data_IF_746461762094
#
_entry.id   IF_746461762094
#
_cell.length_a   1.000
_cell.length_b   1.000
_cell.length_c   1.000
_cell.angle_alpha   90.00
_cell.angle_beta   90.00
_cell.angle_gamma   90.00
#
_symmetry.space_group_name_H-M   'P 1'
#
loop_
_entity.id
_entity.type
_entity.pdbx_description
1 polymer ?
#
# COMPACT_ATOMS: atom_id res chain seq x y z
N UNK A 1 1.60 6.38 -19.40
CA UNK A 1 1.93 7.35 -17.92
C UNK A 1 2.68 6.20 -17.50
N UNK A 2 4.44 6.15 -17.06
CA UNK A 2 5.04 5.52 -16.27
C UNK A 2 4.61 4.26 -15.77
N UNK A 3 2.99 3.97 -15.31
CA UNK A 3 2.81 3.62 -14.63
C UNK A 3 2.11 2.08 -14.92
N UNK A 4 1.69 2.51 -16.58
CA UNK A 4 0.88 1.80 -17.53
C UNK A 4 2.05 0.40 -17.71
N UNK A 5 3.21 1.10 -18.12
CA UNK A 5 4.35 0.24 -18.58
C UNK A 5 4.92 -0.90 -17.53
N UNK A 6 4.90 -0.29 -15.85
CA UNK A 6 5.46 -0.89 -14.83
C UNK A 6 4.54 -1.94 -14.53
N UNK A 7 2.62 -1.85 -14.73
CA UNK A 7 2.17 -2.92 -14.74
C UNK A 7 2.06 -3.77 -15.84
N UNK A 8 1.94 -3.46 -17.21
CA UNK A 8 2.71 -4.44 -18.16
C UNK A 8 3.90 -5.30 -18.17
N UNK A 9 4.30 -4.57 -17.56
CA UNK A 9 5.79 -5.63 -17.08
C UNK A 9 5.42 -6.71 -16.30
N UNK A 10 4.49 -6.41 -15.16
CA UNK A 10 4.36 -7.26 -14.48
C UNK A 10 3.65 -8.40 -14.77
N UNK A 11 2.36 -8.02 -15.41
CA UNK A 11 1.07 -8.78 -15.75
C UNK A 11 1.67 -10.11 -16.94
N UNK A 12 2.52 -9.81 -17.44
CA UNK A 12 3.62 -10.71 -18.44
C UNK A 12 4.47 -11.65 -17.78
N UNK A 13 5.25 -10.79 -16.53
CA UNK A 13 5.92 -11.95 -16.14
C UNK A 13 5.03 -12.78 -14.78
N UNK A 14 4.23 -12.39 -14.36
CA UNK A 14 2.84 -13.43 -14.09
C UNK A 14 2.09 -14.40 -15.07
N UNK A 15 1.83 -14.20 -15.83
CA UNK A 15 1.19 -14.83 -17.31
C UNK A 15 2.09 -15.92 -17.66
N UNK A 16 3.55 -15.66 -17.48
CA UNK A 16 4.57 -16.54 -17.64
C UNK A 16 4.91 -17.27 -16.57
N UNK A 17 4.09 -17.49 -15.33
CA UNK A 17 4.92 -17.87 -14.21
C UNK A 17 6.23 -17.43 -13.29
N UNK A 18 6.66 -16.38 -14.09
CA UNK A 18 7.98 -16.05 -13.58
C UNK A 18 8.02 -15.18 -12.23
N UNK A 19 6.48 -14.50 -11.54
CA UNK A 19 6.26 -13.87 -10.53
C UNK A 19 5.41 -14.81 -9.64
N UNK A 20 5.84 -15.20 -8.44
CA UNK A 20 5.09 -16.33 -7.45
C UNK A 20 4.11 -15.55 -6.92
N UNK A 21 2.95 -15.86 -6.32
CA UNK A 21 2.39 -15.26 -5.36
C UNK A 21 3.40 -14.72 -3.88
N UNK A 22 4.28 -15.22 -3.80
CA UNK A 22 5.03 -14.97 -2.52
C UNK A 22 6.13 -13.68 -2.99
N UNK A 23 6.17 -13.48 -4.28
CA UNK A 23 6.94 -12.39 -4.95
C UNK A 23 5.95 -11.23 -5.03
N UNK A 24 4.76 -11.53 -5.42
CA UNK A 24 3.95 -10.19 -5.43
C UNK A 24 3.49 -9.70 -4.44
N UNK A 25 3.77 -10.70 -3.11
CA UNK A 25 3.64 -10.17 -1.69
C UNK A 25 5.23 -9.10 -1.30
N UNK A 26 6.10 -9.76 -1.65
CA UNK A 26 7.15 -8.75 -1.85
C UNK A 26 7.56 -7.77 -2.30
N UNK A 27 6.08 -7.36 -3.12
CA UNK A 27 6.45 -6.23 -4.27
C UNK A 27 5.49 -5.36 -3.52
N UNK A 28 4.06 -6.01 -3.24
CA UNK A 28 3.44 -4.86 -1.84
C UNK A 28 3.97 -4.40 -1.07
N UNK A 29 4.88 -5.53 -0.26
CA UNK A 29 5.62 -5.20 0.56
C UNK A 29 6.54 -3.92 0.42
N UNK A 30 7.37 -3.93 -0.49
CA UNK A 30 8.39 -2.96 -0.54
C UNK A 30 7.43 -1.56 -1.33
N UNK A 31 6.72 -1.27 -2.17
CA UNK A 31 5.90 -0.34 -2.44
C UNK A 31 5.37 0.27 -1.20
N UNK A 32 4.72 -0.28 -0.27
CA UNK A 32 3.57 -0.10 1.23
C UNK A 32 4.82 0.52 1.67
N UNK A 33 6.14 0.12 1.80
CA UNK A 33 6.95 0.66 2.64
C UNK A 33 7.60 2.41 2.03
N UNK A 34 7.47 2.40 0.74
CA UNK A 34 7.52 3.76 -0.05
C UNK A 34 6.59 4.77 0.58
N UNK A 35 5.25 4.16 0.50
CA UNK A 35 4.02 4.48 0.97
C UNK A 35 3.83 5.00 2.05
N UNK A 36 4.57 4.61 3.40
CA UNK A 36 4.15 4.84 4.45
C UNK A 36 3.14 4.22 4.52
N UNK A 37 2.87 2.82 3.92
CA UNK A 37 1.56 2.63 4.44
C UNK A 37 1.23 2.01 5.66
N UNK A 38 -0.19 2.33 6.32
CA UNK A 38 -0.66 1.81 7.84
C UNK A 38 -2.14 1.98 7.78
N UNK A 39 -2.35 0.60 8.61
CA UNK A 39 -3.99 0.87 9.14
C UNK A 39 -4.18 2.22 9.80
N UNK A 40 -5.67 2.25 9.46
CA UNK A 40 -5.92 3.36 10.55
C UNK A 40 -5.40 3.44 12.59
N UNK A 41 -6.34 2.00 12.60
CA UNK A 41 -5.75 1.94 13.79
C UNK A 41 -3.56 1.83 14.35
N UNK A 42 -3.47 1.43 13.53
CA UNK A 42 -1.39 1.18 13.60
C UNK A 42 -0.79 2.17 13.75
N UNK A 43 -1.17 3.23 12.17
CA UNK A 43 -0.73 4.81 12.62
C UNK A 43 -0.85 5.12 13.36
N UNK A 44 -2.20 5.29 14.45
CA UNK A 44 -2.64 5.92 15.47
C UNK A 44 -2.13 5.45 16.41
N UNK A 45 -1.60 4.19 16.88
CA UNK A 45 -1.08 3.71 17.72
C UNK A 45 0.48 4.03 17.71
N UNK A 46 1.40 3.77 16.64
CA UNK A 46 2.71 3.87 16.28
C UNK A 46 2.99 5.78 16.21
N UNK A 47 1.76 6.82 16.39
CA UNK A 47 2.20 7.71 16.40
C UNK A 47 1.16 8.76 17.76
N UNK A 48 0.73 7.47 18.51
CA UNK A 48 0.09 8.30 19.50
C UNK A 48 -0.88 9.43 19.65
N UNK A 49 -1.61 9.30 18.90
CA UNK A 49 -2.82 9.38 18.22
C UNK A 49 -4.03 8.70 18.40
N UNK A 50 -5.11 9.80 18.43
CA UNK A 50 -6.84 8.78 18.72
C UNK A 50 -6.92 8.58 16.90
N UNK A 51 -7.86 6.98 16.98
CA UNK A 51 -8.24 6.74 15.98
C UNK A 51 -9.16 7.76 15.04
N UNK A 52 -10.00 8.41 15.70
CA UNK A 52 -11.06 9.84 15.78
C UNK A 52 -9.89 10.45 15.02
N UNK A 53 -8.73 11.24 15.20
CA UNK A 53 -7.81 12.44 14.53
C UNK A 53 -7.55 11.68 13.61
N UNK A 54 -6.55 10.61 14.18
CA UNK A 54 -6.35 9.74 12.16
C UNK A 54 -7.27 9.87 11.45
N UNK A 55 -8.65 9.47 11.58
CA UNK A 55 -9.70 9.17 10.65
C UNK A 55 -10.11 10.28 10.12
N UNK A 56 -9.59 11.77 10.20
CA UNK A 56 -10.30 13.03 10.09
C UNK A 56 -9.21 13.99 9.68
N UNK A 57 -8.08 14.06 10.04
CA UNK A 57 -6.99 15.22 9.73
C UNK A 57 -5.63 14.24 9.10
N UNK A 58 -5.63 12.64 8.83
CA UNK A 58 -4.44 12.29 7.82
C UNK A 58 -4.88 11.40 6.13
N UNK A 59 -4.09 11.55 5.38
CA UNK A 59 -4.27 10.82 4.06
C UNK A 59 -4.69 9.05 4.00
N UNK A 60 -6.32 9.54 4.52
CA UNK A 60 -6.82 7.95 4.39
C UNK A 60 -7.37 7.71 3.43
N UNK A 61 -6.68 6.67 2.21
CA UNK A 61 -7.00 6.23 1.11
C UNK A 61 -7.61 4.32 1.03
N UNK A 62 -8.83 3.97 0.72
CA UNK A 62 -9.49 2.78 0.43
C UNK A 62 -8.76 2.10 -0.41
N UNK A 63 -8.19 0.72 -0.28
CA UNK A 63 -7.36 -0.16 -0.93
C UNK A 63 -7.77 -1.84 -0.88
N UNK A 64 -8.65 -2.24 -1.37
CA UNK A 64 -9.00 -4.05 -1.58
C UNK A 64 -10.08 -3.18 -0.18
N UNK A 65 -10.94 -2.53 -0.33
CA UNK A 65 -12.28 -1.97 0.62
C UNK A 65 -11.85 -1.94 2.31
N UNK A 66 -10.18 -2.04 2.73
CA UNK A 66 -9.35 -1.86 3.69
C UNK A 66 -8.98 -0.37 3.42
N UNK A 67 -9.12 0.08 4.79
CA UNK A 67 -8.84 2.03 5.19
C UNK A 67 -7.34 1.79 5.76
N UNK A 68 -6.65 2.54 4.93
CA UNK A 68 -4.90 2.57 5.22
C UNK A 68 -4.97 4.70 4.73
N UNK A 69 -3.95 4.31 6.08
CA UNK A 69 -3.21 6.06 5.67
C UNK A 69 -1.70 6.17 5.03
N UNK A 70 -1.39 6.84 4.23
CA UNK A 70 -0.79 6.68 3.72
C UNK A 70 0.27 8.12 3.87
N UNK A 71 1.55 7.86 4.23
CA UNK A 71 2.22 9.14 5.16
C UNK A 71 3.78 9.39 4.60
N UNK A 72 3.86 9.81 3.08
CA UNK A 72 4.78 9.99 2.03
C UNK A 72 4.48 11.02 1.10
N UNK A 73 3.43 12.07 1.51
CA UNK A 73 3.06 13.11 0.33
C UNK A 73 3.28 14.06 1.37
#
# INVERSE_FOLDING_TARGET
MLVNKICEHLSLRIENGELSNTDMVQIIEHIGAYLNIATVPNYAKQNNMSYNGVKKYRHVKKIFNVKFVIDNE
#
